data_IF_569006683120
#
_entry.id   IF_569006683120
#
_cell.length_a   1.000
_cell.length_b   1.000
_cell.length_c   1.000
_cell.angle_alpha   90.00
_cell.angle_beta   90.00
_cell.angle_gamma   90.00
#
_symmetry.space_group_name_H-M   'P 1'
#
loop_
_entity.id
_entity.type
_entity.pdbx_description
1 polymer ?
#
# COMPACT_ATOMS: atom_id res chain seq x y z
N UNK A 1 -25.67 -21.63 -9.30
CA UNK A 1 -24.67 -21.48 -8.31
C UNK A 1 -23.70 -20.63 -9.00
N UNK A 2 -23.25 -21.11 -10.45
CA UNK A 2 -22.27 -20.18 -11.26
C UNK A 2 -23.26 -18.92 -11.60
N UNK A 3 -24.55 -18.45 -11.86
CA UNK A 3 -25.20 -17.26 -12.01
C UNK A 3 -24.23 -16.40 -10.50
N UNK A 4 -25.06 -16.67 -9.50
CA UNK A 4 -24.80 -16.41 -8.40
C UNK A 4 -23.61 -15.73 -7.82
N UNK A 5 -22.18 -16.54 -8.54
CA UNK A 5 -21.11 -16.38 -8.76
C UNK A 5 -20.68 -14.74 -9.75
N UNK A 6 -20.96 -15.03 -11.24
CA UNK A 6 -21.02 -13.64 -11.86
C UNK A 6 -21.67 -12.74 -11.35
N UNK A 7 -23.16 -12.64 -11.06
CA UNK A 7 -23.68 -11.29 -10.20
C UNK A 7 -22.86 -11.06 -9.55
N UNK A 8 -22.01 -11.70 -8.37
CA UNK A 8 -21.22 -11.19 -7.50
C UNK A 8 -20.13 -10.43 -8.24
N UNK A 9 -19.32 -11.32 -9.30
CA UNK A 9 -18.35 -10.55 -9.58
C UNK A 9 -19.15 -8.89 -10.46
N UNK A 10 -19.86 -9.03 -10.96
CA UNK A 10 -19.99 -7.50 -12.08
C UNK A 10 -20.47 -6.29 -10.99
N UNK A 11 -21.33 -7.22 -9.56
CA UNK A 11 -21.77 -6.19 -8.95
C UNK A 11 -19.97 -5.68 -8.29
N UNK A 12 -19.29 -6.18 -7.99
CA UNK A 12 -18.07 -5.81 -7.26
C UNK A 12 -17.18 -5.00 -8.32
N UNK A 13 -17.22 -5.35 -9.61
CA UNK A 13 -16.29 -3.94 -10.39
C UNK A 13 -17.65 -2.99 -10.74
N UNK A 14 -18.91 -2.75 -10.92
CA UNK A 14 -20.06 -1.85 -10.92
C UNK A 14 -19.54 -1.10 -9.32
N UNK A 15 -19.32 -1.48 -8.37
CA UNK A 15 -18.72 -1.10 -7.00
C UNK A 15 -17.67 -0.40 -6.79
N UNK A 16 -16.72 -0.58 -7.59
CA UNK A 16 -15.25 -0.50 -7.61
C UNK A 16 -15.35 0.93 -8.68
N UNK A 17 -16.37 1.04 -9.52
CA UNK A 17 -16.24 2.05 -10.93
C UNK A 17 -15.79 1.66 -11.76
N UNK A 18 -15.47 0.16 -12.24
CA UNK A 18 -15.38 -0.29 -13.41
C UNK A 18 -14.41 -1.47 -13.37
N UNK A 19 -13.98 -1.88 -14.70
CA UNK A 19 -13.04 -2.78 -14.56
C UNK A 19 -11.54 -2.03 -14.11
N UNK A 20 -11.03 -1.53 -14.64
CA UNK A 20 -9.72 -0.65 -13.64
C UNK A 20 -10.28 -0.37 -12.67
N UNK A 21 -10.35 0.44 -12.47
CA UNK A 21 -10.90 0.79 -10.65
C UNK A 21 -10.72 -0.86 -9.79
N UNK A 22 -11.23 -1.94 -10.64
CA UNK A 22 -11.35 -2.89 -9.46
C UNK A 22 -10.07 -3.49 -9.64
N UNK A 23 -9.69 -3.72 -10.50
CA UNK A 23 -7.99 -4.05 -10.70
C UNK A 23 -6.94 -3.58 -9.83
N UNK A 24 -6.87 -2.00 -9.53
CA UNK A 24 -6.19 -1.53 -9.16
C UNK A 24 -6.50 -1.33 -7.70
N UNK A 25 -7.76 -1.91 -7.45
CA UNK A 25 -7.69 -2.02 -6.17
C UNK A 25 -7.43 -3.21 -5.65
N UNK A 26 -8.03 -4.57 -6.23
CA UNK A 26 -7.28 -5.83 -6.23
C UNK A 26 -5.41 -5.80 -6.02
N UNK A 27 -4.82 -4.60 -6.74
CA UNK A 27 -3.25 -4.87 -6.62
C UNK A 27 -3.20 -4.10 -5.45
N UNK A 28 -3.38 -2.93 -4.61
CA UNK A 28 -3.24 -2.19 -3.72
C UNK A 28 -3.72 -3.48 -2.46
N UNK A 29 -4.25 -3.94 -2.43
CA UNK A 29 -4.75 -5.10 -1.70
C UNK A 29 -3.65 -6.01 -1.13
N UNK A 30 -3.24 -6.52 -2.45
CA UNK A 30 -2.31 -7.43 -2.75
C UNK A 30 -0.66 -6.78 -2.76
N UNK A 31 -0.68 -5.44 -2.63
CA UNK A 31 0.70 -4.81 -2.72
C UNK A 31 1.10 -4.73 -0.76
N UNK A 32 -0.34 -3.87 -0.56
CA UNK A 32 -0.71 -3.54 1.06
C UNK A 32 0.24 -4.76 1.62
N UNK A 33 -0.42 -5.69 1.51
CA UNK A 33 -1.13 -7.03 2.15
C UNK A 33 1.07 -7.51 2.51
N UNK A 34 1.22 -8.20 1.14
CA UNK A 34 2.32 -8.39 1.14
C UNK A 34 3.51 -7.80 2.10
N UNK A 35 3.80 -6.47 1.83
CA UNK A 35 4.58 -5.82 2.34
C UNK A 35 4.15 -5.64 3.88
N UNK A 36 2.78 -4.95 4.53
CA UNK A 36 2.10 -5.06 5.80
C UNK A 36 2.81 -6.67 6.37
N UNK A 37 2.41 -7.31 6.12
CA UNK A 37 2.71 -8.58 6.49
C UNK A 37 4.35 -9.07 6.78
N UNK A 38 4.81 -9.06 5.65
CA UNK A 38 6.62 -9.15 5.32
C UNK A 38 6.81 -7.90 6.45
N UNK A 39 6.82 -6.40 6.84
CA UNK A 39 6.87 -5.23 8.04
C UNK A 39 6.79 -6.17 9.56
N UNK A 40 5.41 -6.58 9.68
CA UNK A 40 4.59 -7.45 11.04
C UNK A 40 5.37 -7.98 11.18
N UNK A 41 5.97 -9.53 10.35
CA UNK A 41 6.66 -10.62 10.68
C UNK A 41 7.71 -10.79 10.29
N UNK A 42 8.10 -10.85 9.13
CA UNK A 42 9.78 -10.80 8.44
C UNK A 42 10.42 -10.40 9.40
N UNK A 43 11.29 -10.24 10.29
CA UNK A 43 12.22 -9.91 10.83
C UNK A 43 13.86 -9.40 9.13
N UNK A 44 13.93 -10.32 8.65
CA UNK A 44 15.11 -10.01 8.00
C UNK A 44 14.79 -9.50 6.53
N UNK A 45 12.89 -9.46 6.23
CA UNK A 45 12.80 -8.10 5.10
C UNK A 45 12.50 -6.69 6.09
N UNK A 46 12.87 -6.63 7.26
CA UNK A 46 12.45 -5.54 7.78
C UNK A 46 14.02 -4.71 7.71
N UNK A 47 15.03 -5.76 8.33
CA UNK A 47 16.46 -5.37 8.28
C UNK A 47 16.83 -5.04 6.68
N UNK A 48 16.50 -5.59 5.60
CA UNK A 48 17.05 -5.65 4.49
C UNK A 48 16.48 -4.17 3.96
N UNK A 49 15.10 -4.35 4.50
CA UNK A 49 14.47 -3.17 4.23
C UNK A 49 14.59 -1.46 4.01
N UNK A 50 14.56 -1.19 5.14
CA UNK A 50 14.93 -0.49 6.47
C UNK A 50 16.30 -0.20 6.43
N UNK A 51 17.92 -1.16 6.76
CA UNK A 51 18.94 -1.31 6.45
C UNK A 51 19.59 -1.22 8.17
N UNK A 52 18.89 -1.12 9.00
CA UNK A 52 19.31 -1.44 10.38
C UNK A 52 18.79 -2.62 11.19
N UNK A 53 20.53 -2.59 11.48
CA UNK A 53 20.89 -3.99 12.46
C UNK A 53 20.36 -4.16 13.68
N UNK A 54 19.64 -3.23 14.26
CA UNK A 54 19.54 -3.18 15.60
C UNK A 54 18.40 -3.96 16.15
N UNK A 55 17.99 -4.87 17.11
CA UNK A 55 16.68 -5.58 17.37
C UNK A 55 15.41 -4.43 17.74
N UNK A 56 15.67 -3.14 18.16
CA UNK A 56 14.99 -2.17 18.12
C UNK A 56 14.24 -1.54 17.07
N UNK A 57 15.05 -1.12 15.81
CA UNK A 57 14.85 -0.86 14.73
C UNK A 57 14.13 -2.13 14.36
N UNK A 58 14.16 -3.26 14.08
CA UNK A 58 13.48 -4.10 13.60
C UNK A 58 12.43 -4.65 14.28
N UNK A 59 11.90 -4.20 15.57
CA UNK A 59 10.81 -4.24 16.13
C UNK A 59 9.93 -2.81 16.05
N UNK A 60 10.58 -1.69 15.44
CA UNK A 60 9.64 -0.95 14.64
C UNK A 60 8.65 -1.05 13.54
N UNK A 61 9.09 -1.97 12.96
CA UNK A 61 8.48 -2.57 11.51
C UNK A 61 6.96 -3.01 11.77
N UNK A 62 6.86 -3.42 13.14
CA UNK A 62 5.38 -4.53 13.15
C UNK A 62 4.47 -3.40 13.54
N UNK A 63 4.51 -2.17 14.05
CA UNK A 63 3.64 -1.01 13.87
C UNK A 63 3.23 -0.67 12.73
N UNK A 64 4.08 -0.39 11.72
CA UNK A 64 4.02 -0.28 10.76
C UNK A 64 3.13 -1.09 9.48
N UNK A 65 3.71 -2.47 10.00
CA UNK A 65 3.04 -3.48 9.00
C UNK A 65 1.92 -3.85 9.62
N UNK A 66 1.16 -3.70 10.69
CA UNK A 66 -0.45 -3.22 11.48
C UNK A 66 -1.07 -2.66 10.85
N UNK A 67 -0.55 -0.99 10.98
CA UNK A 67 -1.48 -0.17 10.11
C UNK A 67 -1.14 -0.77 8.90
N UNK A 68 -0.39 -1.40 8.19
CA UNK A 68 -0.42 -1.38 6.27
C UNK A 68 -1.51 -2.57 6.62
N UNK A 69 -1.60 -3.50 7.72
CA UNK A 69 -2.42 -5.01 7.22
C UNK A 69 -3.56 -3.98 7.74
N UNK A 70 -4.06 -3.28 8.91
CA UNK A 70 -5.57 -2.76 8.91
C UNK A 70 -6.19 -1.53 7.63
N UNK A 71 -4.94 -0.97 7.09
CA UNK A 71 -5.51 -0.81 6.06
C UNK A 71 -6.31 -1.54 4.69
N UNK A 72 -5.48 -2.70 4.54
CA UNK A 72 -5.61 -3.68 3.44
C UNK A 72 -7.04 -4.44 3.93
N UNK A 73 -7.27 -4.59 5.25
CA UNK A 73 -8.58 -4.86 5.68
C UNK A 73 -9.72 -3.92 5.13
N UNK A 74 -9.13 -2.87 5.49
CA UNK A 74 -10.81 -1.43 5.19
C UNK A 74 -10.86 -1.78 4.04
N UNK A 75 -9.91 -2.03 2.91
CA UNK A 75 -9.77 -2.10 1.65
C UNK A 75 -10.42 -2.85 0.82
N UNK A 76 -10.46 -4.61 2.09
CA UNK A 76 -11.48 -5.47 1.26
C UNK A 76 -12.71 -5.08 2.13
N UNK A 77 -12.94 -4.83 3.44
CA UNK A 77 -14.35 -4.53 3.94
C UNK A 77 -14.91 -3.40 2.74
N UNK A 78 -13.95 -2.66 1.92
CA UNK A 78 -15.02 -1.17 1.39
C UNK A 78 -15.13 -2.12 -0.21
N UNK A 79 -14.57 -2.68 -0.40
CA UNK A 79 -14.57 -4.31 -1.49
C UNK A 79 -15.84 -5.18 -1.41
N UNK A 80 -16.07 -5.60 -0.63
CA UNK A 80 -17.16 -6.65 -0.04
C UNK A 80 -18.39 -5.93 0.19
N UNK A 81 -18.19 -4.32 0.78
CA UNK A 81 -19.10 -3.81 1.00
C UNK A 81 -19.50 -4.28 2.93
N UNK A 82 -19.09 -4.65 3.66
CA UNK A 82 -19.02 -4.95 4.61
C UNK A 82 -19.66 -3.89 5.75
N UNK A 83 -20.74 -4.08 6.14
CA UNK A 83 -21.54 -3.30 7.16
C UNK A 83 -22.14 -2.32 5.99
N UNK A 84 -21.70 -0.64 6.72
CA UNK A 84 -21.68 0.73 5.83
C UNK A 84 -20.30 0.97 5.46
N UNK A 85 -19.61 0.03 5.04
CA UNK A 85 -18.63 0.61 4.53
C UNK A 85 -18.09 0.56 2.61
N UNK A 86 -19.11 1.41 2.24
CA UNK A 86 -19.52 1.59 1.08
C UNK A 86 -18.49 2.25 0.01
N UNK A 87 -17.32 3.05 0.62
CA UNK A 87 -16.63 3.81 -0.31
C UNK A 87 -15.18 3.71 -0.03
N UNK A 88 -14.10 2.93 -1.00
CA UNK A 88 -12.73 2.65 -0.58
C UNK A 88 -12.46 4.30 -0.75
N UNK A 89 -12.40 5.33 -1.12
CA UNK A 89 -11.82 6.30 -1.96
C UNK A 89 -10.85 7.43 -0.49
N UNK A 90 -11.68 7.52 0.62
CA UNK A 90 -11.31 7.95 1.53
C UNK A 90 -10.13 7.38 2.34
N UNK A 91 -9.87 5.71 2.25
CA UNK A 91 -8.92 4.81 2.41
C UNK A 91 -7.60 4.89 1.36
N UNK A 92 -7.99 4.82 0.22
CA UNK A 92 -7.27 5.09 -1.20
C UNK A 92 -7.01 6.50 -0.93
N UNK A 93 -7.54 7.70 -0.47
CA UNK A 93 -6.91 8.87 -0.29
C UNK A 93 -5.64 9.18 0.87
N UNK A 94 -5.95 8.34 1.57
CA UNK A 94 -4.74 8.17 2.71
C UNK A 94 -3.64 7.56 2.27
N UNK A 95 -4.04 6.27 1.69
CA UNK A 95 -2.87 5.58 1.23
C UNK A 95 -2.24 6.56 -0.12
N UNK A 96 -3.03 7.74 -0.97
CA UNK A 96 -2.05 7.96 -1.97
C UNK A 96 -1.35 8.87 -0.51
N UNK A 97 -1.42 9.93 -0.09
CA UNK A 97 -1.15 10.81 0.68
C UNK A 97 0.21 10.38 1.12
N UNK A 98 0.60 8.78 1.87
CA UNK A 98 0.93 8.44 2.55
C UNK A 98 2.12 7.85 1.33
N UNK A 99 1.72 7.21 0.26
CA UNK A 99 2.69 7.47 -1.23
C UNK A 99 3.58 8.43 -1.17
N UNK A 100 3.08 9.29 -1.52
CA UNK A 100 3.66 10.27 -1.87
C UNK A 100 4.21 11.21 -0.79
N UNK A 101 3.95 10.98 0.65
CA UNK A 101 5.00 11.89 1.20
C UNK A 101 6.09 10.85 1.60
N UNK A 102 6.28 8.97 1.22
CA UNK A 102 7.32 8.42 1.18
C UNK A 102 7.95 8.52 0.10
N UNK A 103 7.53 8.56 -1.18
CA UNK A 103 8.22 9.10 -2.13
C UNK A 103 8.91 10.14 -2.54
N UNK A 104 8.52 11.26 -2.01
CA UNK A 104 9.17 12.90 -1.38
C UNK A 104 10.63 12.63 -0.52
N UNK A 105 9.91 11.78 0.30
CA UNK A 105 11.18 11.75 1.56
C UNK A 105 12.61 10.91 0.69
N UNK A 106 11.90 9.64 0.45
CA UNK A 106 12.97 8.31 -0.25
C UNK A 106 13.71 9.36 -1.28
N UNK A 107 13.07 10.04 -2.43
CA UNK A 107 13.77 10.62 -3.37
C UNK A 107 14.71 11.81 -2.87
N UNK A 108 14.06 12.68 -2.10
CA UNK A 108 14.89 14.13 -1.21
C UNK A 108 16.31 12.91 -0.64
N UNK A 109 16.34 11.98 -0.36
CA UNK A 109 17.53 11.53 0.91
C UNK A 109 18.36 11.07 -0.74
N UNK A 110 17.96 10.13 -1.31
CA UNK A 110 18.64 9.71 -2.87
C UNK A 110 19.06 10.73 -3.54
N UNK A 111 18.88 11.93 -3.40
CA UNK A 111 19.34 12.81 -4.34
C UNK A 111 20.16 14.04 -3.15
N UNK A 112 20.27 13.31 -1.95
CA UNK A 112 21.44 14.17 -0.69
C UNK A 112 20.79 15.28 -0.44
N UNK A 113 19.17 15.69 -0.70
CA UNK A 113 18.55 16.91 -0.13
C UNK A 113 18.20 16.87 1.57
N UNK A 114 18.42 15.63 1.89
CA UNK A 114 17.86 14.98 3.15
C UNK A 114 18.69 14.23 3.79
N UNK A 115 19.23 14.23 5.15
CA UNK A 115 20.59 13.53 5.63
C UNK A 115 19.94 12.05 5.73
N UNK A 116 20.03 11.07 5.12
CA UNK A 116 19.81 9.73 5.67
C UNK A 116 20.16 9.53 6.99
N UNK A 117 19.87 8.48 7.87
CA UNK A 117 20.06 8.30 9.05
C UNK A 117 21.41 7.92 9.65
N UNK A 118 22.43 6.82 8.96
CA UNK A 118 23.80 6.35 9.12
C UNK A 118 24.25 7.17 8.10
N UNK A 119 24.26 8.42 7.45
CA UNK A 119 25.22 8.72 6.42
C UNK A 119 25.61 8.51 5.43
N UNK A 120 25.10 7.06 4.43
CA UNK A 120 25.26 6.20 3.67
C UNK A 120 24.50 6.55 2.48
N UNK A 121 24.87 6.12 1.74
CA UNK A 121 24.14 6.64 -0.02
C UNK A 121 22.92 5.85 0.19
N UNK A 122 21.68 6.15 0.09
CA UNK A 122 20.55 5.84 -0.16
C UNK A 122 19.86 5.30 -1.45
N UNK A 123 19.88 4.51 -1.67
CA UNK A 123 19.69 3.46 -3.26
C UNK A 123 18.16 4.14 -3.60
N UNK A 124 17.92 4.52 -4.98
CA UNK A 124 16.44 4.87 -5.69
C UNK A 124 15.68 3.43 -5.51
N UNK A 125 16.12 2.26 -5.32
CA UNK A 125 15.18 1.62 -4.68
C UNK A 125 14.21 1.91 -4.10
N UNK A 126 14.31 2.68 -3.09
CA UNK A 126 13.77 2.60 -1.78
C UNK A 126 12.35 4.19 -2.33
N UNK A 127 12.49 4.93 -3.31
CA UNK A 127 11.87 5.73 -3.48
C UNK A 127 10.95 5.24 -4.80
N UNK A 128 11.45 4.36 -5.38
CA UNK A 128 10.67 3.42 -6.15
C UNK A 128 9.43 2.61 -5.88
N UNK A 129 9.41 1.77 -4.71
CA UNK A 129 8.22 1.20 -4.02
C UNK A 129 7.39 1.65 -3.61
N UNK A 130 7.36 3.06 -3.26
CA UNK A 130 6.20 4.10 -2.93
C UNK A 130 5.92 4.75 -4.16
N UNK A 131 6.31 4.22 -5.22
CA UNK A 131 6.51 5.03 -6.50
C UNK A 131 5.01 4.12 -7.34
N UNK A 132 5.33 2.94 -7.27
CA UNK A 132 4.26 2.18 -8.00
C UNK A 132 3.13 1.86 -7.45
N UNK A 133 2.58 2.25 -5.76
CA UNK A 133 0.95 1.88 -5.39
C UNK A 133 0.44 3.41 -5.90
N UNK A 134 1.66 4.69 -5.94
CA UNK A 134 1.24 5.79 -6.43
C UNK A 134 0.35 6.14 -7.63
N UNK A 135 1.66 5.47 -8.68
CA UNK A 135 1.35 5.80 -9.74
C UNK A 135 -0.41 4.50 -10.14
N UNK A 136 -0.36 3.43 -9.63
CA UNK A 136 -1.71 2.31 -9.57
C UNK A 136 -2.74 3.36 -9.00
N UNK A 137 -2.55 4.17 -8.28
CA UNK A 137 -3.45 5.05 -7.25
C UNK A 137 -3.99 5.90 -8.61
N UNK A 138 -3.50 7.02 -9.27
CA UNK A 138 -3.56 7.87 -10.19
C UNK A 138 -4.05 7.25 -11.53
N UNK A 139 -3.69 6.11 -11.56
CA UNK A 139 -4.31 5.23 -13.16
C UNK A 139 -5.95 5.30 -12.38
N UNK A 140 -6.30 4.22 -11.00
CA UNK A 140 -7.82 4.29 -10.83
C UNK A 140 -8.46 5.72 -10.66
N UNK A 141 -7.95 6.70 -9.96
CA UNK A 141 -8.04 7.95 -10.28
C UNK A 141 -8.82 8.54 -11.57
N UNK A 142 -8.19 8.77 -12.54
CA UNK A 142 -8.54 9.02 -13.90
C UNK A 142 -9.65 7.94 -14.78
N UNK A 143 -9.65 6.96 -13.73
CA UNK A 143 -10.52 5.63 -14.52
C UNK A 143 -11.94 5.77 -13.68
N UNK A 144 -12.23 6.56 -12.91
CA UNK A 144 -13.13 6.46 -12.57
C UNK A 144 -14.17 7.20 -13.29
#
# INVERSE_FOLDING_TARGET
>A
DIYSSLIKGDFMIESAGGMIPFLCHCFLILFGGFFGLSFAFNKNFVKNSIGYETKEAMFMGRPLGFLMIGTVLMLIATLFQIGSLSSPNEVIGILFIFTVLAFCFNLGTTLKIFESFDGNDWPIKHAIRPLIPMVVILIRYFSL
#
